data_IF_965566888486
#
_entry.id   IF_965566888486
#
_cell.length_a   1.000
_cell.length_b   1.000
_cell.length_c   1.000
_cell.angle_alpha   90.00
_cell.angle_beta   90.00
_cell.angle_gamma   90.00
#
_symmetry.space_group_name_H-M   'P 1'
#
loop_
_entity.id
_entity.type
_entity.pdbx_description
1 polymer ?
#
# COMPACT_ATOMS: atom_id res chain seq x y z
N UNK A 1 -15.45 -15.35 8.56
CA UNK A 1 -15.42 -14.71 7.07
C UNK A 1 -15.84 -14.85 5.77
N UNK A 2 -16.55 -13.40 5.51
CA UNK A 2 -17.20 -13.85 4.41
C UNK A 2 -16.22 -14.22 2.65
N UNK A 3 -16.64 -15.04 1.87
CA UNK A 3 -15.76 -14.42 0.62
C UNK A 3 -15.01 -13.17 0.34
N UNK A 4 -15.98 -12.32 0.46
CA UNK A 4 -15.72 -10.65 -0.02
C UNK A 4 -14.82 -9.94 1.06
N UNK A 5 -14.85 -10.60 2.18
CA UNK A 5 -14.06 -10.19 2.92
C UNK A 5 -12.68 -10.78 3.18
N UNK A 6 -12.32 -12.34 2.78
CA UNK A 6 -11.45 -12.85 2.20
C UNK A 6 -10.43 -12.48 1.04
N UNK A 7 -11.45 -12.13 -0.14
CA UNK A 7 -11.11 -11.13 -1.27
C UNK A 7 -10.45 -9.65 -0.81
N UNK A 8 -10.97 -9.50 -0.33
CA UNK A 8 -10.66 -8.18 -0.09
C UNK A 8 -9.11 -7.79 0.84
N UNK A 9 -9.49 -8.77 1.84
CA UNK A 9 -8.03 -8.84 2.53
C UNK A 9 -6.99 -9.57 1.43
N UNK A 10 -6.90 -10.14 0.82
CA UNK A 10 -6.08 -10.54 0.20
C UNK A 10 -5.84 -9.67 -0.87
N UNK A 11 -6.32 -8.67 -1.38
CA UNK A 11 -5.82 -7.72 -1.98
C UNK A 11 -4.78 -6.78 -1.23
N UNK A 12 -5.42 -6.57 0.02
CA UNK A 12 -4.20 -5.64 1.02
C UNK A 12 -3.10 -6.53 1.13
N UNK A 13 -3.11 -8.06 1.75
CA UNK A 13 -1.82 -8.36 1.74
C UNK A 13 -0.95 -8.86 0.57
N UNK A 14 -1.61 -8.97 -0.60
CA UNK A 14 -1.01 -8.63 -2.18
C UNK A 14 -0.37 -7.72 -2.22
N UNK A 15 -0.87 -6.47 -2.03
CA UNK A 15 -0.19 -5.29 -2.37
C UNK A 15 1.56 -4.80 -1.57
N UNK A 16 1.48 -5.72 0.10
CA UNK A 16 2.72 -6.16 0.36
C UNK A 16 3.21 -6.41 0.60
N UNK A 17 3.18 -8.06 -0.12
CA UNK A 17 4.25 -8.81 -1.00
C UNK A 17 4.69 -8.27 -1.97
N UNK A 18 3.61 -7.46 -3.20
CA UNK A 18 4.56 -7.22 -4.37
C UNK A 18 5.66 -5.91 -3.91
N UNK A 19 5.35 -5.13 -2.80
CA UNK A 19 5.98 -4.03 -2.60
C UNK A 19 7.22 -4.71 -1.61
N UNK A 20 7.26 -5.67 -0.64
CA UNK A 20 8.56 -6.01 -0.54
C UNK A 20 8.79 -6.51 -1.19
N UNK A 21 8.77 -7.35 -2.35
CA UNK A 21 9.32 -8.04 -3.55
C UNK A 21 10.21 -7.00 -3.98
N UNK A 22 9.65 -5.92 -4.22
CA UNK A 22 10.62 -5.01 -5.11
C UNK A 22 9.34 -4.76 -6.52
N UNK A 23 7.98 -5.76 -6.83
CA UNK A 23 7.50 -5.77 -7.72
C UNK A 23 6.61 -4.35 -8.07
N UNK A 24 6.97 -3.01 -8.07
CA UNK A 24 6.43 -1.99 -8.01
C UNK A 24 5.29 -1.76 -9.16
N UNK A 25 5.69 -2.45 -10.39
CA UNK A 25 4.55 -2.55 -11.53
C UNK A 25 3.54 -3.03 -11.40
N UNK A 26 3.57 -4.42 -10.58
CA UNK A 26 2.82 -5.02 -10.69
C UNK A 26 1.71 -4.83 -9.05
N UNK A 27 2.26 -4.20 -7.85
CA UNK A 27 1.62 -3.46 -6.98
C UNK A 27 1.06 -2.17 -7.84
N UNK A 28 1.54 -1.33 -8.56
CA UNK A 28 0.67 -0.37 -8.88
C UNK A 28 -0.83 -1.14 -10.08
N UNK A 29 -0.45 -2.17 -10.36
CA UNK A 29 -1.45 -2.70 -11.35
C UNK A 29 -2.70 -2.67 -10.35
N UNK A 30 -2.53 -3.55 -8.95
CA UNK A 30 -3.60 -3.31 -8.03
C UNK A 30 -4.67 -2.30 -8.33
N UNK A 31 -3.68 -0.63 -8.50
CA UNK A 31 -4.71 0.18 -8.40
C UNK A 31 -5.32 0.86 -9.88
N UNK A 32 -4.88 -0.28 -10.97
CA UNK A 32 -5.32 0.75 -12.06
C UNK A 32 -6.48 1.25 -12.05
N UNK A 33 -7.70 0.65 -11.57
CA UNK A 33 -9.46 1.40 -11.38
C UNK A 33 -9.52 2.13 -10.25
N UNK A 34 -8.64 2.35 -9.28
CA UNK A 34 -8.35 3.14 -8.47
C UNK A 34 -8.04 5.14 -8.48
N UNK A 35 -8.41 5.56 -7.62
CA UNK A 35 -7.64 7.30 -7.28
C UNK A 35 -6.97 7.14 -5.84
N UNK A 36 -6.11 7.48 -5.94
CA UNK A 36 -5.14 7.46 -4.76
C UNK A 36 -4.30 8.86 -4.13
N UNK A 37 -4.68 9.28 -2.88
CA UNK A 37 -4.38 10.29 -2.49
C UNK A 37 -2.50 10.21 -2.42
N UNK A 38 -2.29 10.84 -2.23
CA UNK A 38 -0.73 10.70 -2.10
C UNK A 38 -0.53 12.13 -1.58
N UNK A 39 0.61 12.39 -0.29
CA UNK A 39 0.94 13.21 0.34
C UNK A 39 1.84 14.19 -0.44
N UNK A 40 1.60 15.02 -0.22
CA UNK A 40 2.30 16.48 -1.29
C UNK A 40 1.39 16.50 -3.00
N UNK A 41 0.95 15.74 -3.52
CA UNK A 41 0.44 16.14 -4.61
C UNK A 41 -0.95 16.71 -4.26
N UNK A 42 -1.13 17.46 -5.28
CA UNK A 42 -2.81 18.03 -5.79
C UNK A 42 -3.29 17.23 -6.80
N UNK A 43 -4.43 17.27 -6.09
CA UNK A 43 -5.59 15.66 -6.77
C UNK A 43 -5.24 14.53 -6.52
N UNK A 44 -6.13 13.64 -7.47
CA UNK A 44 -5.64 12.06 -7.16
C UNK A 44 -4.27 11.28 -8.29
N UNK A 45 -4.07 11.03 -7.74
CA UNK A 45 -3.10 10.05 -8.75
C UNK A 45 -3.70 8.10 -9.11
N UNK A 46 -3.95 8.55 -10.13
CA UNK A 46 -4.05 7.11 -11.13
C UNK A 46 -2.57 5.97 -10.73
N UNK A 47 -2.48 5.08 -11.34
CA UNK A 47 -1.63 3.89 -11.67
C UNK A 47 0.07 4.13 -11.93
N UNK A 48 -0.40 4.86 -13.15
CA UNK A 48 1.20 5.72 -13.99
C UNK A 48 1.52 6.67 -12.96
N UNK A 49 0.63 7.26 -12.18
CA UNK A 49 1.59 8.71 -11.06
C UNK A 49 2.01 7.65 -10.18
N UNK A 50 1.27 7.14 -9.83
CA UNK A 50 1.73 5.76 -8.45
C UNK A 50 3.05 5.04 -8.80
N UNK A 51 2.98 4.69 -9.60
CA UNK A 51 4.38 4.03 -10.34
C UNK A 51 5.53 5.05 -10.57
N UNK A 52 5.59 5.88 -10.73
CA UNK A 52 6.49 6.76 -11.16
C UNK A 52 6.58 7.30 -9.67
N UNK A 53 6.22 7.43 -8.68
CA UNK A 53 6.15 8.14 -7.58
C UNK A 53 7.22 7.09 -7.22
N UNK A 54 6.76 5.89 -6.47
CA UNK A 54 7.53 4.65 -6.12
C UNK A 54 8.86 4.33 -6.76
N UNK A 55 8.93 4.44 -8.38
CA UNK A 55 10.25 4.51 -9.08
C UNK A 55 11.21 5.79 -8.94
N UNK A 56 10.66 6.36 -8.19
CA UNK A 56 11.08 7.89 -7.81
C UNK A 56 12.25 7.76 -6.40
N UNK A 57 11.13 7.02 -6.01
CA UNK A 57 11.28 7.07 -4.23
C UNK A 57 12.25 6.17 -3.24
N UNK A 58 11.89 4.93 -4.01
CA UNK A 58 11.70 3.45 -3.15
C UNK A 58 12.88 3.15 -3.87
N UNK A 59 13.83 2.99 -2.28
CA UNK A 59 15.14 2.66 -2.83
C UNK A 59 15.25 0.40 -3.02
N UNK A 60 15.73 0.55 -4.56
CA UNK A 60 15.61 -0.99 -4.63
C UNK A 60 17.14 -1.15 -4.46
N UNK A 61 17.76 -2.75 -3.73
CA UNK A 61 18.70 -2.83 -3.14
C UNK A 61 19.36 -3.97 -4.26
N UNK A 62 20.79 -4.38 -4.43
CA UNK A 62 21.19 -5.11 -5.17
C UNK A 62 20.27 -6.28 -5.01
N UNK A 63 19.78 -6.69 -4.13
CA UNK A 63 18.64 -8.27 -4.41
C UNK A 63 17.50 -7.66 -4.76
N UNK A 64 17.03 -6.97 -5.45
CA UNK A 64 16.02 -6.18 -6.53
C UNK A 64 14.85 -6.49 -5.52
N UNK A 65 14.81 -5.91 -4.19
CA UNK A 65 13.78 -5.84 -3.00
C UNK A 65 14.31 -4.45 -2.16
N UNK A 66 13.42 -3.40 -1.44
CA UNK A 66 13.36 -2.70 -0.60
C UNK A 66 14.25 -3.10 0.53
N UNK A 67 14.48 -4.25 0.94
CA UNK A 67 14.42 -4.91 2.12
C UNK A 67 13.60 -4.51 3.50
N UNK A 68 12.39 -4.23 2.77
CA UNK A 68 11.34 -4.09 3.93
C UNK A 68 10.35 -5.24 4.19
N UNK A 69 9.38 -5.10 4.93
CA UNK A 69 8.25 -6.16 4.93
C UNK A 69 7.31 -5.07 6.07
N UNK A 70 6.08 -4.78 4.73
CA UNK A 70 5.40 -3.64 5.27
C UNK A 70 3.98 -5.40 5.88
N UNK A 71 3.55 -4.64 7.08
CA UNK A 71 2.26 -5.78 7.76
C UNK A 71 1.21 -4.59 8.02
N UNK A 72 0.20 -5.36 7.63
CA UNK A 72 -1.35 -4.68 7.32
C UNK A 72 -1.93 -5.52 8.49
N UNK A 73 -2.54 -4.71 9.56
CA UNK A 73 -3.20 -5.08 10.82
C UNK A 73 -4.67 -4.52 10.73
N UNK A 74 -5.15 -5.34 11.32
CA UNK A 74 -6.43 -5.25 11.79
C UNK A 74 -7.55 -4.74 11.20
N UNK A 75 -7.62 -5.27 10.21
CA UNK A 75 -8.55 -4.09 9.02
C UNK A 75 -10.02 -4.50 9.42
N UNK A 76 -10.66 -3.38 9.66
CA UNK A 76 -12.23 -2.96 9.73
C UNK A 76 -13.02 -3.22 8.49
N UNK A 77 -13.54 -4.15 7.90
CA UNK A 77 -14.19 -4.01 6.38
C UNK A 77 -15.61 -3.64 6.67
N UNK A 78 -16.26 -2.70 6.19
CA UNK A 78 -17.72 -2.33 5.65
C UNK A 78 -17.95 -2.71 4.51
N UNK A 79 -18.65 -3.43 4.53
CA UNK A 79 -19.54 -4.12 2.94
C UNK A 79 -20.78 -3.71 2.99
N UNK A 80 -20.98 -2.80 1.91
CA UNK A 80 -22.19 -2.66 1.31
C UNK A 80 -22.57 -3.58 0.20
N UNK A 81 -23.32 -4.98 0.40
CA UNK A 81 -23.42 -5.90 -0.68
C UNK A 81 -24.36 -5.13 -2.00
N UNK A 82 -25.43 -4.52 -1.78
CA UNK A 82 -26.40 -3.79 -2.58
C UNK A 82 -25.45 -2.94 -3.53
N UNK A 83 -24.63 -2.11 -3.17
CA UNK A 83 -24.01 -0.88 -3.47
C UNK A 83 -22.47 -1.72 -4.39
N UNK A 84 -22.52 -2.64 -4.11
CA UNK A 84 -20.84 -3.75 -5.06
C UNK A 84 -19.78 -3.04 -4.21
N UNK A 85 -20.09 -2.40 -3.09
CA UNK A 85 -18.82 -1.40 -2.67
C UNK A 85 -18.62 -1.77 -1.21
N UNK A 86 -17.33 -1.70 -0.49
CA UNK A 86 -16.78 -1.93 0.54
C UNK A 86 -15.95 -0.59 1.14
N UNK A 87 -15.87 -0.57 2.00
CA UNK A 87 -14.72 0.83 2.84
C UNK A 87 -13.97 -0.37 4.11
N UNK A 88 -12.94 -0.04 3.88
CA UNK A 88 -11.66 -0.53 4.77
C UNK A 88 -10.88 0.65 5.84
N UNK A 89 -10.67 0.55 7.06
CA UNK A 89 -9.54 0.98 7.87
C UNK A 89 -8.55 -0.15 8.30
N UNK A 90 -7.34 0.33 7.95
CA UNK A 90 -6.34 -0.79 8.33
C UNK A 90 -5.05 0.07 8.98
N UNK A 91 -4.47 -0.33 9.81
CA UNK A 91 -3.08 0.08 9.92
C UNK A 91 -2.18 -0.58 9.23
N UNK A 92 -1.14 -0.11 9.11
CA UNK A 92 -0.21 -0.52 8.37
C UNK A 92 1.55 -0.24 9.59
N UNK A 93 2.27 -0.83 9.50
CA UNK A 93 3.50 -1.35 9.74
C UNK A 93 4.73 -1.46 8.64
N UNK A 94 5.86 -1.00 9.00
CA UNK A 94 6.61 -1.15 8.11
C UNK A 94 8.10 -1.57 9.19
N UNK A 95 8.93 -2.72 8.80
CA UNK A 95 10.09 -3.26 9.07
C UNK A 95 11.09 -2.70 8.10
N UNK A 96 12.27 -3.01 8.32
CA UNK A 96 13.19 -2.71 7.16
C UNK A 96 14.76 -2.87 8.06
N UNK A 97 15.53 -3.82 7.40
CA UNK A 97 16.97 -4.21 7.57
C UNK A 97 17.53 -4.56 6.32
N UNK A 98 19.07 -3.50 6.69
CA UNK A 98 19.86 -3.65 5.39
C UNK A 98 21.42 -3.54 6.26
N UNK A 99 22.57 -3.79 5.08
CA UNK A 99 24.02 -3.77 5.59
C UNK A 99 24.02 -2.78 6.47
N UNK A 100 23.27 -1.39 6.50
CA UNK A 100 23.82 -0.48 7.70
C UNK A 100 22.75 -0.20 8.35
N UNK A 101 21.65 -0.90 8.23
CA UNK A 101 20.32 -0.37 9.53
C UNK A 101 19.89 -2.26 10.03
N UNK A 102 20.62 -1.82 11.61
CA UNK A 102 19.78 -3.06 12.27
C UNK A 102 18.18 -3.36 11.47
N UNK A 103 17.72 -4.60 11.92
CA UNK A 103 16.21 -4.69 11.87
C UNK A 103 15.22 -3.45 12.70
N UNK A 104 14.30 -3.21 12.37
CA UNK A 104 13.82 -1.80 12.85
C UNK A 104 12.10 -1.73 12.43
N UNK A 105 11.42 -1.33 12.80
CA UNK A 105 10.29 -0.38 12.38
C UNK A 105 10.68 1.04 12.15
N UNK A 106 10.27 1.12 10.93
CA UNK A 106 10.42 2.45 10.67
C UNK A 106 9.80 2.96 9.87
N UNK A 107 8.37 2.64 10.10
CA UNK A 107 7.23 3.32 9.77
C UNK A 107 5.70 3.24 10.16
N UNK A 108 4.85 3.39 11.01
CA UNK A 108 3.27 3.03 11.14
C UNK A 108 2.87 4.33 10.84
N UNK A 109 1.30 3.35 10.01
CA UNK A 109 0.50 4.81 9.41
C UNK A 109 -0.83 3.64 9.77
N UNK A 110 -2.19 4.39 8.68
CA UNK A 110 -3.02 4.01 8.82
C UNK A 110 -3.23 3.99 7.17
N UNK A 111 -4.42 3.16 6.12
CA UNK A 111 -4.69 2.72 5.44
C UNK A 111 -6.23 3.44 5.27
N UNK A 112 -6.60 3.72 4.15
CA UNK A 112 -8.06 4.19 4.29
C UNK A 112 -8.92 4.23 2.57
N UNK A 113 -8.89 2.58 2.56
CA UNK A 113 -9.00 2.02 1.61
C UNK A 113 -10.62 1.81 1.19
N UNK A 114 -11.46 2.25 -0.43
CA UNK A 114 -12.89 1.95 -0.60
C UNK A 114 -12.13 0.78 -1.92
N UNK A 115 -13.06 -0.11 -2.00
CA UNK A 115 -13.56 -1.27 -2.90
C UNK A 115 -14.27 -1.38 -3.57
N UNK A 116 -14.48 -1.66 -4.97
CA UNK A 116 -15.67 -2.24 -5.56
C UNK A 116 -15.88 -3.59 -6.25
N UNK A 117 -16.65 -3.80 -6.67
CA UNK A 117 -17.23 -5.70 -6.84
C UNK A 117 -17.53 -5.28 -8.46
N UNK A 118 -17.06 -5.58 -9.13
CA UNK A 118 -17.51 -5.85 -10.61
C UNK A 118 -17.32 -6.86 -11.21
N UNK A 119 -18.34 -7.13 -11.90
CA UNK A 119 -18.75 -8.54 -12.36
C UNK A 119 -18.14 -9.72 -11.44
N UNK A 120 -18.16 -9.51 -9.99
CA UNK A 120 -17.98 -10.57 -9.07
C UNK A 120 -16.77 -10.54 -8.34
N UNK A 121 -16.18 -9.52 -9.37
CA UNK A 121 -14.35 -9.34 -8.44
C UNK A 121 -14.11 -7.91 -7.86
N UNK A 122 -13.92 -8.27 -6.94
CA UNK A 122 -13.54 -6.85 -5.66
C UNK A 122 -11.96 -6.48 -6.27
N UNK A 123 -12.02 -4.92 -6.30
CA UNK A 123 -10.98 -4.53 -6.17
C UNK A 123 -10.44 -2.84 -5.90
N UNK A 124 -9.84 -2.88 -5.81
CA UNK A 124 -9.58 -1.44 -5.08
C UNK A 124 -9.96 -0.36 -6.04
N UNK A 125 -11.16 0.93 -5.30
CA UNK A 125 -11.48 2.31 -6.25
C UNK A 125 -11.04 3.26 -5.48
N UNK A 126 -10.41 3.35 -4.64
CA UNK A 126 -9.49 4.58 -3.80
C UNK A 126 -8.82 4.15 -2.65
N UNK A 127 -7.52 4.59 -2.42
CA UNK A 127 -6.62 4.57 -1.33
C UNK A 127 -6.63 6.05 -0.69
N UNK A 128 -6.30 6.14 0.69
CA UNK A 128 -5.42 7.44 0.85
C UNK A 128 -4.16 6.93 1.06
N UNK A 129 -3.47 7.18 1.21
CA UNK A 129 -1.54 6.72 1.12
C UNK A 129 -1.18 7.90 1.90
N UNK A 130 -1.87 9.03 2.69
CA UNK A 130 -1.48 10.03 3.03
C UNK A 130 -0.71 10.09 4.51
N UNK A 131 -1.64 8.99 4.89
CA UNK A 131 -1.91 8.70 6.88
C UNK A 131 -0.92 8.07 7.44
N UNK A 132 0.51 8.57 7.15
CA UNK A 132 1.50 8.16 7.79
C UNK A 132 1.62 8.78 9.72
N UNK A 133 1.23 7.67 10.55
CA UNK A 133 0.97 8.72 11.82
C UNK A 133 2.60 8.98 12.20
N UNK A 134 3.50 7.42 13.15
CA UNK A 134 4.68 7.79 13.14
C UNK A 134 5.93 7.46 12.24
N UNK A 135 6.76 8.13 12.39
CA UNK A 135 7.69 8.25 11.52
C UNK A 135 8.86 7.91 12.08
N UNK A 136 9.44 6.51 11.88
CA UNK A 136 11.28 6.35 11.88
C UNK A 136 12.31 6.79 11.28
N UNK A 137 13.41 5.93 10.89
CA UNK A 137 14.25 5.98 10.14
C UNK A 137 13.84 5.75 8.64
N UNK A 138 13.25 6.49 7.83
CA UNK A 138 13.39 6.31 6.14
C UNK A 138 14.22 6.67 5.48
N UNK A 139 15.61 7.70 5.95
CA UNK A 139 16.36 7.21 5.09
C UNK A 139 17.10 6.06 4.17
N UNK A 140 16.59 4.55 4.48
CA UNK A 140 17.29 3.60 4.25
C UNK A 140 16.06 2.93 3.06
N UNK A 141 14.67 3.72 3.34
CA UNK A 141 13.99 3.01 2.61
C UNK A 141 13.05 4.15 1.34
N UNK A 142 13.63 5.53 1.94
CA UNK A 142 12.74 6.60 0.77
C UNK A 142 14.38 7.50 0.14
N UNK A 143 14.12 7.82 -0.99
CA UNK A 143 14.92 8.82 -1.53
C UNK A 143 14.46 10.35 -1.46
N UNK A 144 14.68 10.18 -0.21
CA UNK A 144 13.38 12.16 0.07
C UNK A 144 14.71 12.72 -0.12
N UNK A 145 14.36 14.32 -0.82
CA UNK A 145 15.44 15.42 -0.87
C UNK A 145 15.83 15.99 0.75
N UNK A 146 16.82 16.05 0.42
CA UNK A 146 17.59 16.50 1.57
C UNK A 146 16.94 18.38 2.31
#
# INVERSE_FOLDING_TARGET
MSESAVAITNLLYRYCELMDSGALGEAAALFRHARIKVAGLEGLAGEAELLEVWRRYVRIYPCGTPRTKHIVSNPIIEIDAQANRAEVRSYYSVYQATGDLPLQLIAAGRYYDEFACVDGIWRFAYRDYSLLDLKGNLEHHLKLPA
#
